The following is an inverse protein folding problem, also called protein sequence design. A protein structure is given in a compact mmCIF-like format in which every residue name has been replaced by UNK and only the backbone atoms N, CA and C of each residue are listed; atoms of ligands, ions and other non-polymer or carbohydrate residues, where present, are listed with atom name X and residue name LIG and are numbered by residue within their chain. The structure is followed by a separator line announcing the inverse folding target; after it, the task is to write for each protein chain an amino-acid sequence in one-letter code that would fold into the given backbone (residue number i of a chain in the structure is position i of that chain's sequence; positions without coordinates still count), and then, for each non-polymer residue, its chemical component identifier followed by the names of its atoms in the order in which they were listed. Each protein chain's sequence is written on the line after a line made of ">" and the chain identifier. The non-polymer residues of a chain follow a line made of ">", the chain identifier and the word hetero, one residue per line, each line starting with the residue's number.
data_IF_473637991654
#
_entry.id   IF_473637991654
#
_cell.length_a   1.000
_cell.length_b   1.000
_cell.length_c   1.000
_cell.angle_alpha   90.00
_cell.angle_beta   90.00
_cell.angle_gamma   90.00
#
_symmetry.space_group_name_H-M   'P 1'
#
loop_
_entity.id
_entity.type
_entity.pdbx_description
1 polymer ?
#
# COMPACT_ATOMS: atom_id res chain seq x y z
N UNK A 1 -11.21 13.88 5.34
CA UNK A 1 -10.72 12.31 5.38
C UNK A 1 -10.13 11.33 5.02
N UNK A 2 -10.63 11.38 3.58
CA UNK A 2 -9.65 10.45 2.35
C UNK A 2 -8.62 10.73 2.49
N UNK A 3 -8.46 11.73 2.43
CA UNK A 3 -6.51 11.93 2.04
C UNK A 3 -5.78 11.62 2.98
N UNK A 4 -5.93 12.09 4.83
CA UNK A 4 -5.30 11.43 5.69
C UNK A 4 -5.56 9.92 5.60
N UNK A 5 -6.20 9.34 5.80
CA UNK A 5 -6.70 8.11 5.80
C UNK A 5 -5.74 7.68 4.59
N UNK A 6 -5.67 8.22 3.22
CA UNK A 6 -4.66 7.24 2.67
C UNK A 6 -3.20 7.43 3.45
N UNK A 7 -3.02 8.66 3.50
CA UNK A 7 -1.60 8.86 4.37
C UNK A 7 -1.63 7.94 5.15
N UNK A 8 -2.10 7.89 5.98
CA UNK A 8 -2.32 6.45 7.29
C UNK A 8 -1.79 5.04 6.54
N UNK A 9 -2.32 5.08 5.30
CA UNK A 9 -2.46 3.39 5.37
C UNK A 9 -1.16 3.28 4.08
N UNK A 10 -1.25 4.92 3.77
CA UNK A 10 0.87 4.29 3.30
C UNK A 10 1.72 4.34 4.34
N UNK A 11 1.90 5.42 5.07
CA UNK A 11 2.65 4.94 6.51
C UNK A 11 2.66 3.83 6.69
N UNK A 12 1.46 3.05 6.92
CA UNK A 12 1.35 1.39 7.96
C UNK A 12 1.98 0.47 6.99
N UNK A 13 1.70 0.63 5.41
CA UNK A 13 2.50 0.00 4.51
C UNK A 13 3.85 -0.01 4.80
N UNK A 14 4.69 0.65 4.36
CA UNK A 14 5.89 1.10 4.71
C UNK A 14 6.35 0.19 6.18
N UNK A 15 5.86 0.83 7.02
CA UNK A 15 6.09 0.10 8.36
C UNK A 15 5.99 -1.84 8.34
N UNK A 16 5.26 -2.10 7.63
CA UNK A 16 4.96 -3.52 7.64
C UNK A 16 6.32 -3.98 6.98
N UNK A 17 6.47 -2.79 5.51
CA UNK A 17 7.50 -3.84 4.63
C UNK A 17 8.90 -3.58 5.50
N UNK A 18 8.77 -2.65 6.25
CA UNK A 18 10.27 -2.67 6.90
C UNK A 18 10.49 -3.69 8.07
N UNK A 19 9.39 -3.99 8.79
CA UNK A 19 9.37 -5.33 9.55
C UNK A 19 9.82 -6.47 8.66
N UNK A 20 8.75 -6.86 7.84
CA UNK A 20 9.02 -7.86 6.62
C UNK A 20 10.52 -8.04 6.38
N UNK A 21 11.54 -6.78 5.96
CA UNK A 21 12.74 -6.97 5.48
C UNK A 21 13.75 -7.35 6.66
N UNK A 22 13.44 -6.88 8.10
CA UNK A 22 14.11 -7.33 8.85
C UNK A 22 13.52 -8.68 9.42
N UNK A 23 12.63 -9.21 9.27
CA UNK A 23 12.69 -10.52 9.66
C UNK A 23 13.17 -11.48 8.73
N UNK A 24 13.11 -11.11 7.48
CA UNK A 24 13.82 -11.93 6.20
C UNK A 24 15.35 -12.29 6.93
N UNK A 25 16.30 -10.93 7.19
CA UNK A 25 17.49 -11.00 7.26
C UNK A 25 17.64 -11.36 8.43
N UNK A 26 16.72 -11.68 9.75
CA UNK A 26 16.89 -12.54 10.94
C UNK A 26 16.95 -14.00 10.77
N UNK A 27 15.66 -13.83 9.31
CA UNK A 27 15.95 -15.35 9.15
C UNK A 27 17.12 -15.82 7.74
N UNK A 28 17.62 -15.14 7.60
CA UNK A 28 19.20 -15.28 6.82
C UNK A 28 18.92 -15.06 5.34
N UNK A 29 17.75 -14.78 5.30
CA UNK A 29 17.34 -14.64 3.84
C UNK A 29 18.36 -13.24 3.47
N UNK A 30 18.82 -13.29 2.31
CA UNK A 30 19.34 -12.17 1.23
C UNK A 30 17.95 -10.92 1.04
N UNK A 31 16.96 -11.67 0.52
CA UNK A 31 15.47 -10.62 0.71
C UNK A 31 14.23 -11.30 0.99
N UNK A 32 13.37 -10.39 1.52
CA UNK A 32 11.98 -10.83 1.97
C UNK A 32 11.18 -12.09 0.71
N UNK A 33 11.81 -11.28 -0.81
CA UNK A 33 11.01 -12.14 -1.66
C UNK A 33 11.45 -13.72 -1.35
N UNK A 34 12.95 -13.70 -1.08
CA UNK A 34 13.16 -15.40 -1.30
C UNK A 34 12.94 -15.79 0.00
N UNK A 35 12.73 -15.56 1.22
CA UNK A 35 12.03 -15.98 2.52
C UNK A 35 10.26 -16.48 1.74
N UNK A 36 9.94 -15.69 1.23
CA UNK A 36 8.65 -15.86 0.94
C UNK A 36 8.25 -16.86 -0.37
N UNK A 37 9.38 -16.63 -1.29
CA UNK A 37 9.29 -17.96 -1.82
C UNK A 37 10.19 -19.52 -1.29
N UNK A 38 10.50 -19.30 -0.31
CA UNK A 38 10.84 -20.93 0.74
C UNK A 38 9.42 -21.17 0.90
N UNK A 39 8.71 -20.15 1.67
CA UNK A 39 7.56 -20.52 2.50
C UNK A 39 6.32 -21.02 1.06
N UNK A 40 6.26 -20.17 0.18
CA UNK A 40 4.74 -20.10 -0.74
C UNK A 40 5.67 -20.88 -2.13
N UNK A 41 4.99 -21.75 -2.54
CA UNK A 41 5.12 -22.21 -3.96
C UNK A 41 4.70 -20.94 -4.86
N UNK A 42 4.98 -21.51 -6.06
CA UNK A 42 5.01 -20.63 -7.06
C UNK A 42 3.61 -19.62 -7.56
N UNK A 43 2.54 -20.79 -7.44
CA UNK A 43 1.59 -20.40 -7.21
C UNK A 43 0.77 -19.16 -6.29
N UNK A 44 0.85 -19.91 -4.75
CA UNK A 44 0.18 -18.84 -3.85
C UNK A 44 1.68 -17.39 -3.89
N UNK A 45 2.41 -17.74 -4.53
CA UNK A 45 3.30 -16.22 -4.66
C UNK A 45 2.63 -15.02 -5.50
N UNK A 46 2.35 -15.85 -6.85
CA UNK A 46 1.55 -15.03 -8.05
C UNK A 46 0.40 -14.73 -7.45
N UNK A 47 -0.29 -15.23 -6.19
CA UNK A 47 -1.71 -14.74 -6.48
C UNK A 47 -1.11 -13.77 -4.67
N UNK A 48 -0.77 -13.75 -4.19
CA UNK A 48 -0.41 -12.66 -3.36
C UNK A 48 0.33 -11.28 -3.83
N UNK A 49 0.90 -11.70 -5.11
CA UNK A 49 1.41 -10.68 -5.93
C UNK A 49 0.50 -9.81 -6.50
N UNK A 50 -0.55 -10.89 -7.49
CA UNK A 50 -1.59 -10.24 -7.99
C UNK A 50 -2.54 -9.33 -6.94
N UNK A 51 -2.93 -9.75 -5.47
CA UNK A 51 -3.72 -8.92 -4.79
C UNK A 51 -2.62 -7.45 -4.49
N UNK A 52 -1.33 -7.55 -4.29
CA UNK A 52 -0.62 -6.13 -4.14
C UNK A 52 -0.91 -5.53 -5.50
N UNK A 53 -0.56 -6.45 -6.21
CA UNK A 53 -0.72 -5.35 -7.83
C UNK A 53 -2.85 -4.58 -7.65
N UNK A 54 -3.15 -5.69 -7.61
CA UNK A 54 -4.55 -4.84 -7.48
C UNK A 54 -5.00 -3.59 -6.59
N UNK A 55 -4.50 -3.99 -5.71
CA UNK A 55 -4.27 -2.34 -4.17
C UNK A 55 -4.19 -1.29 -4.88
N UNK A 56 -2.76 -1.91 -5.26
CA UNK A 56 -1.88 -0.58 -6.15
C UNK A 56 -2.42 0.23 -6.84
N UNK A 57 -3.00 -0.57 -7.90
CA UNK A 57 -4.07 -0.09 -8.95
C UNK A 57 -5.22 1.04 -8.30
N UNK A 58 -5.90 0.39 -7.28
CA UNK A 58 -6.63 1.31 -6.67
C UNK A 58 -5.95 2.80 -6.43
N UNK A 59 -5.10 2.26 -5.45
CA UNK A 59 -4.42 3.29 -4.94
C UNK A 59 -4.22 4.48 -5.72
N UNK A 60 -3.42 4.33 -6.58
CA UNK A 60 -3.02 5.11 -7.83
C UNK A 60 -4.49 5.69 -8.68
N UNK A 61 -5.60 5.43 -8.30
CA UNK A 61 -6.60 5.79 -9.33
C UNK A 61 -7.35 6.56 -7.99
N UNK A 62 -7.51 6.48 -6.91
CA UNK A 62 -7.94 7.45 -5.88
C UNK A 62 -7.35 8.46 -5.70
N UNK A 63 -5.70 8.41 -6.05
CA UNK A 63 -4.47 9.65 -6.05
C UNK A 63 -4.63 10.31 -7.62
N UNK A 64 -5.34 9.68 -8.53
CA UNK A 64 -5.50 10.64 -9.61
C UNK A 64 -6.84 11.30 -9.33
N UNK A 65 -8.14 10.60 -8.94
CA UNK A 65 -8.97 11.45 -8.60
C UNK A 65 -9.07 12.98 -7.70
N UNK A 66 -7.76 12.48 -6.46
CA UNK A 66 -8.00 13.38 -5.26
C UNK A 66 -6.81 14.73 -6.13
N UNK A 67 -5.59 14.03 -6.81
CA UNK A 67 -4.79 15.29 -7.65
C UNK A 67 -5.86 15.62 -8.48
N UNK A 68 -7.13 15.74 -9.02
CA UNK A 68 -8.04 16.40 -10.19
C UNK A 68 -7.97 18.23 -9.03
N UNK A 69 -8.00 18.81 -9.74
CA UNK A 69 -8.58 20.59 -9.51
C UNK A 69 -9.68 20.67 -8.36
N UNK A 70 -10.43 20.22 -9.02
CA UNK A 70 -12.07 20.54 -8.62
C UNK A 70 -11.95 19.52 -6.98
N UNK A 71 -11.75 18.33 -6.94
CA UNK A 71 -11.40 17.54 -5.91
C UNK A 71 -11.03 18.32 -4.54
N UNK A 72 -9.27 18.93 -5.10
CA UNK A 72 -8.55 19.09 -4.63
C UNK A 72 -8.96 20.78 -3.92
N UNK A 73 -9.93 21.76 -4.82
CA UNK A 73 -10.43 23.26 -4.36
C UNK A 73 -11.73 22.73 -3.16
N UNK A 74 -12.14 21.45 -3.52
CA UNK A 74 -13.43 20.50 -2.33
C UNK A 74 -12.61 20.67 -1.22
N UNK A 75 -11.80 19.98 -1.18
CA UNK A 75 -10.96 19.76 0.04
C UNK A 75 -10.48 20.66 0.97
N UNK A 76 -10.66 22.18 0.20
CA UNK A 76 -10.78 23.42 0.62
C UNK A 76 -11.53 24.12 1.62
N UNK A 77 -12.72 23.61 1.26
CA UNK A 77 -13.74 24.28 1.87
C UNK A 77 -14.71 23.77 2.99
N UNK A 78 -15.04 23.94 3.75
CA UNK A 78 -15.86 23.69 4.70
C UNK A 78 -16.85 22.40 4.74
N UNK A 79 -17.12 21.88 5.45
CA UNK A 79 -18.19 20.71 5.40
C UNK A 79 -19.27 21.11 5.12
N UNK A 80 -20.06 20.21 4.21
CA UNK A 80 -21.33 20.64 3.72
C UNK A 80 -22.42 20.86 4.37
N UNK A 81 -22.28 20.32 5.71
CA UNK A 81 -23.12 20.09 7.15
C UNK A 81 -22.85 21.03 7.63
N UNK A 82 -22.45 21.74 8.28
CA UNK A 82 -22.03 23.38 8.95
C UNK A 82 -22.82 24.68 8.39
#
# INVERSE_FOLDING_TARGET
>A
DAVRAADDTAERLKDADARLADAAFRAGFDTPTAAAAALLDDAAYRHVQHRIDAWRNEDAAVRSVLAEPDTAAAAQQPPADL
#
